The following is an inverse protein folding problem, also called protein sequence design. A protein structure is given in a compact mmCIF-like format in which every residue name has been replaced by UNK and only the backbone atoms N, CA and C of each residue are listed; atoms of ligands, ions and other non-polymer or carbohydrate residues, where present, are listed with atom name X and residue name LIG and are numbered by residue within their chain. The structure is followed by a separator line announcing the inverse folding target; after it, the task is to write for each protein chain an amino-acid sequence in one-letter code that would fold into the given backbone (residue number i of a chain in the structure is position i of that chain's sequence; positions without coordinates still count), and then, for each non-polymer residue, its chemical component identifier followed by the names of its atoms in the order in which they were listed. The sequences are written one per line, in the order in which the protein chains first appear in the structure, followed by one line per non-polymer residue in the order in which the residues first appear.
data_IF_356122192245
#
_entry.id   IF_356122192245
#
_cell.length_a   1.000
_cell.length_b   1.000
_cell.length_c   1.000
_cell.angle_alpha   90.00
_cell.angle_beta   90.00
_cell.angle_gamma   90.00
#
_symmetry.space_group_name_H-M   'P 1'
#
loop_
_entity.id
_entity.type
_entity.pdbx_description
1 polymer ?
#
# COMPACT_ATOMS: atom_id res chain seq x y z
N UNK A 1 16.72 7.73 -2.07
CA UNK A 1 17.80 6.54 -1.09
C UNK A 1 19.04 6.15 -1.61
N UNK A 2 20.15 6.04 -0.53
CA UNK A 2 21.66 6.39 -0.99
C UNK A 2 21.89 4.95 -1.52
N UNK A 3 21.41 4.38 -1.85
CA UNK A 3 22.04 3.26 -2.47
C UNK A 3 22.20 3.03 -4.16
N UNK A 4 23.15 2.64 -4.64
CA UNK A 4 23.19 2.31 -5.83
C UNK A 4 22.28 1.73 -7.04
N UNK A 5 22.03 2.45 -8.48
CA UNK A 5 20.83 2.06 -9.25
C UNK A 5 21.58 0.49 -9.38
N UNK A 6 19.86 -0.38 -9.48
CA UNK A 6 20.27 -2.14 -10.09
C UNK A 6 21.42 -2.83 -8.84
N UNK A 7 21.22 -2.38 -7.73
CA UNK A 7 21.74 -3.30 -6.28
C UNK A 7 21.00 -4.29 -5.82
N UNK A 8 19.61 -4.38 -6.30
CA UNK A 8 18.88 -5.32 -5.18
C UNK A 8 18.10 -6.53 -6.11
N UNK A 9 18.23 -7.69 -5.83
CA UNK A 9 17.25 -8.42 -6.57
C UNK A 9 15.52 -8.18 -5.80
N UNK A 10 15.23 -8.05 -4.99
CA UNK A 10 14.04 -7.70 -4.41
C UNK A 10 14.00 -6.56 -3.49
N UNK A 11 12.60 -5.76 -3.42
CA UNK A 11 12.20 -4.69 -3.14
C UNK A 11 10.78 -4.81 -2.44
N UNK A 12 10.98 -4.99 -0.76
CA UNK A 12 9.85 -5.29 -0.73
C UNK A 12 9.06 -3.98 0.64
N UNK A 13 7.73 -3.85 0.62
CA UNK A 13 7.39 -2.50 1.43
C UNK A 13 6.39 -2.81 2.40
N UNK A 14 5.95 -3.10 3.20
CA UNK A 14 4.71 -3.42 4.03
C UNK A 14 4.14 -2.64 5.17
N UNK A 15 3.19 -1.83 4.71
CA UNK A 15 2.14 -1.07 5.38
C UNK A 15 3.02 0.63 5.26
N UNK A 16 4.07 0.61 4.46
CA UNK A 16 4.61 2.01 4.60
C UNK A 16 4.24 2.93 3.41
N UNK A 17 3.97 2.34 2.30
CA UNK A 17 4.05 3.30 1.32
C UNK A 17 3.06 4.46 1.10
N UNK A 18 1.88 3.56 1.44
CA UNK A 18 0.87 5.38 2.09
C UNK A 18 1.44 5.99 3.09
N UNK A 19 2.34 6.32 3.46
CA UNK A 19 3.22 7.10 4.58
C UNK A 19 3.80 8.09 3.85
N UNK A 20 4.51 7.48 2.47
CA UNK A 20 5.75 8.04 1.71
C UNK A 20 5.04 9.41 1.09
N UNK A 21 5.20 11.01 1.18
CA UNK A 21 5.12 12.05 0.60
C UNK A 21 4.54 12.17 -0.99
N UNK A 22 4.56 10.83 -1.52
CA UNK A 22 4.83 11.22 -2.89
C UNK A 22 5.08 9.56 -3.32
N UNK A 23 4.35 9.48 -3.66
CA UNK A 23 3.78 7.49 -4.41
C UNK A 23 4.39 7.41 -5.56
N UNK A 24 4.67 8.37 -6.35
CA UNK A 24 5.80 8.04 -7.77
C UNK A 24 6.71 8.05 -7.70
N UNK A 25 7.19 9.12 -6.61
CA UNK A 25 8.64 9.14 -6.37
C UNK A 25 9.49 7.82 -6.09
N UNK A 26 8.57 7.41 -4.80
CA UNK A 26 8.75 6.10 -4.11
C UNK A 26 9.20 5.25 -4.75
N UNK A 27 7.92 4.64 -6.01
CA UNK A 27 8.28 3.92 -6.85
C UNK A 27 9.20 3.84 -7.82
N UNK A 28 9.55 4.69 -8.48
CA UNK A 28 10.48 5.16 -9.16
C UNK A 28 11.74 4.68 -8.27
N UNK A 29 12.12 5.15 -7.27
CA UNK A 29 13.01 4.72 -6.46
C UNK A 29 13.44 3.20 -6.38
N UNK A 30 12.23 2.74 -5.82
CA UNK A 30 12.12 1.16 -5.83
C UNK A 30 12.92 0.19 -7.38
N UNK A 31 12.19 1.14 -8.26
CA UNK A 31 12.51 0.54 -10.01
C UNK A 31 14.32 0.45 -9.66
N UNK A 32 14.77 1.81 -9.73
CA UNK A 32 15.73 2.56 -9.72
C UNK A 32 16.95 1.77 -9.34
N UNK A 33 16.36 1.06 -7.74
CA UNK A 33 17.72 0.51 -7.08
C UNK A 33 17.63 -1.45 -7.27
N UNK A 34 16.19 -1.87 -8.03
CA UNK A 34 16.76 -3.19 -8.68
C UNK A 34 17.31 -3.23 -9.90
N UNK A 35 17.70 -4.74 -9.75
CA UNK A 35 18.34 -5.33 -10.80
C UNK A 35 17.12 -5.53 -12.27
N UNK A 36 17.47 -5.55 -13.05
CA UNK A 36 16.75 -6.28 -14.17
C UNK A 36 16.59 -7.82 -13.95
N UNK A 37 15.45 -7.76 -13.88
CA UNK A 37 14.43 -9.14 -13.54
C UNK A 37 14.51 -9.50 -12.13
N UNK A 38 14.84 -8.37 -11.51
CA UNK A 38 14.05 -7.79 -10.10
C UNK A 38 12.87 -7.46 -9.39
N UNK A 39 12.09 -7.69 -8.65
CA UNK A 39 10.86 -7.96 -8.26
C UNK A 39 10.38 -7.19 -7.05
N UNK A 40 9.70 -6.39 -7.30
CA UNK A 40 8.85 -5.23 -6.15
C UNK A 40 7.83 -5.68 -5.89
N UNK A 41 7.51 -5.80 -3.78
CA UNK A 41 6.64 -6.12 -3.39
C UNK A 41 5.95 -5.04 -2.85
N UNK A 42 4.73 -5.41 -2.34
CA UNK A 42 3.80 -4.29 -1.44
C UNK A 42 3.15 -4.94 -0.82
N UNK A 43 2.96 -4.95 0.27
CA UNK A 43 1.80 -5.30 0.86
C UNK A 43 1.11 -4.23 1.80
N UNK A 44 -0.05 -3.44 1.43
CA UNK A 44 -0.51 -2.65 1.90
C UNK A 44 -2.28 -2.45 2.40
N UNK A 45 -2.72 -1.49 2.95
CA UNK A 45 -4.15 -1.28 3.45
C UNK A 45 -4.58 -1.11 2.08
N UNK A 46 -5.88 -1.75 1.48
CA UNK A 46 -6.53 -1.22 0.13
C UNK A 46 -7.85 -1.03 0.57
N UNK A 47 -8.48 -0.90 -0.67
CA UNK A 47 -9.92 -0.05 -0.69
C UNK A 47 -10.74 -1.47 -0.92
N UNK A 48 -11.63 -2.13 -0.12
CA UNK A 48 -12.81 -3.05 -0.68
C UNK A 48 -13.48 -3.00 -1.58
N UNK A 49 -13.77 -4.05 -2.38
CA UNK A 49 -14.11 -3.62 -3.64
C UNK A 49 -15.59 -3.94 -3.77
N UNK A 50 -16.06 -4.81 -2.40
CA UNK A 50 -17.03 -5.42 -2.67
C UNK A 50 -18.09 -4.33 -1.89
N UNK A 51 -19.25 -3.94 -2.12
CA UNK A 51 -19.70 -2.50 -1.71
C UNK A 51 -20.58 -3.08 -0.02
N UNK A 52 -21.12 -4.04 -0.05
CA UNK A 52 -21.68 -4.61 0.94
C UNK A 52 -20.32 -4.61 2.44
N UNK A 53 -19.03 -5.15 1.93
CA UNK A 53 -18.61 -5.44 2.85
C UNK A 53 -17.58 -4.12 2.87
N UNK A 54 -17.62 -3.01 2.21
CA UNK A 54 -16.95 -1.69 1.71
C UNK A 54 -18.05 -0.99 2.90
N UNK A 55 -19.54 -1.03 3.12
CA UNK A 55 -19.86 -0.67 4.10
C UNK A 55 -19.73 -1.02 5.58
N UNK A 56 -19.79 -2.29 5.78
CA UNK A 56 -19.49 -2.95 6.86
C UNK A 56 -17.89 -2.34 7.79
N UNK A 57 -16.69 -2.14 6.37
CA UNK A 57 -15.58 -1.93 6.85
C UNK A 57 -15.66 -0.59 7.50
N UNK A 58 -16.52 0.49 6.58
CA UNK A 58 -16.79 1.82 7.06
C UNK A 58 -17.35 1.94 8.05
N UNK A 59 -18.54 1.00 8.47
CA UNK A 59 -18.97 1.41 9.96
C UNK A 59 -18.10 0.82 11.06
N UNK A 60 -17.54 -0.51 10.74
CA UNK A 60 -16.10 -1.31 11.66
C UNK A 60 -15.13 0.07 12.44
N UNK A 61 -14.46 0.41 11.16
CA UNK A 61 -13.48 1.65 11.16
C UNK A 61 -13.77 3.06 11.78
N UNK A 62 -15.04 3.23 11.91
CA UNK A 62 -15.39 4.51 12.90
C UNK A 62 -15.67 4.20 14.44
N UNK A 63 -15.82 3.03 14.44
CA UNK A 63 -15.82 2.28 16.20
C UNK A 63 -13.92 2.01 16.48
N UNK A 64 -13.07 2.13 15.50
CA UNK A 64 -11.95 1.65 16.12
C UNK A 64 -10.91 3.01 17.06
N UNK A 65 -11.12 4.56 16.37
CA UNK A 65 -10.54 5.14 17.17
C UNK A 65 -11.09 5.04 18.76
N UNK A 66 -12.51 4.56 18.88
CA UNK A 66 -13.52 4.92 20.12
C UNK A 66 -12.92 3.74 21.06
N UNK A 67 -12.78 2.27 20.16
CA UNK A 67 -11.79 1.68 21.01
C UNK A 67 -11.17 1.98 21.96
N UNK A 68 -9.97 1.91 20.66
CA UNK A 68 -8.25 2.44 21.36
C UNK A 68 -8.52 3.67 22.11
N UNK A 69 -9.08 4.53 22.09
CA UNK A 69 -9.44 5.39 23.76
C UNK A 69 -9.78 4.55 24.77
N UNK A 70 -10.70 4.14 24.84
CA UNK A 70 -10.73 2.75 26.04
C UNK A 70 -9.91 1.87 26.41
N UNK A 71 -9.25 1.50 25.36
CA UNK A 71 -8.37 0.46 25.81
C UNK A 71 -7.11 0.91 25.74
N UNK A 72 -6.54 2.06 25.51
CA UNK A 72 -5.03 2.65 25.19
C UNK A 72 -5.09 4.19 25.80
N UNK A 73 -6.07 4.59 26.14
CA UNK A 73 -6.01 5.81 26.10
C UNK A 73 -6.10 7.06 25.26
N UNK A 74 -6.07 7.01 24.39
CA UNK A 74 -5.78 7.48 23.21
C UNK A 74 -6.35 7.22 21.85
N UNK A 75 -7.14 7.84 21.37
CA UNK A 75 -7.95 7.91 20.12
C UNK A 75 -7.10 8.46 19.06
N UNK A 76 -6.15 9.01 19.13
CA UNK A 76 -5.19 9.89 17.53
C UNK A 76 -4.79 8.87 17.04
N UNK A 77 -3.81 8.09 16.93
CA UNK A 77 -3.16 6.91 16.85
C UNK A 77 -3.97 6.25 15.61
N UNK A 78 -4.97 5.99 15.92
CA UNK A 78 -6.29 5.00 15.30
C UNK A 78 -7.02 6.08 14.46
N UNK A 79 -6.78 6.98 14.75
CA UNK A 79 -7.82 8.28 13.35
C UNK A 79 -6.83 8.34 12.45
N UNK A 80 -5.46 8.52 12.82
CA UNK A 80 -4.61 8.89 11.99
C UNK A 80 -4.39 7.32 10.76
N UNK A 81 -4.40 6.54 11.44
CA UNK A 81 -4.30 5.31 10.38
C UNK A 81 -5.85 5.28 9.88
N UNK A 82 -6.97 5.13 10.01
CA UNK A 82 -8.18 5.14 9.08
C UNK A 82 -7.86 6.10 7.95
N UNK A 83 -7.84 7.21 8.44
CA UNK A 83 -7.45 8.76 7.28
C UNK A 83 -6.35 8.28 6.59
N UNK A 84 -5.13 7.39 7.11
CA UNK A 84 -3.93 7.44 5.65
C UNK A 84 -4.87 6.25 4.95
N UNK A 85 -5.25 5.37 5.08
CA UNK A 85 -6.23 4.11 4.46
C UNK A 85 -7.04 4.53 4.18
N UNK A 86 -7.76 5.72 3.69
CA UNK A 86 -9.01 6.63 3.22
C UNK A 86 -7.97 6.63 2.03
N UNK A 87 -7.04 7.73 2.41
CA UNK A 87 -6.58 8.87 1.32
C UNK A 87 -5.82 8.40 0.38
N UNK A 88 -5.93 6.67 0.92
CA UNK A 88 -4.74 6.17 0.13
C UNK A 88 -5.39 5.86 -1.73
N UNK A 89 -4.40 5.33 -2.59
CA UNK A 89 -4.87 5.00 -3.96
C UNK A 89 -5.54 3.26 -3.35
N UNK A 90 -6.65 2.86 -4.63
CA UNK A 90 -7.27 2.22 -4.80
C UNK A 90 -6.15 0.61 -5.14
N UNK A 91 -6.56 -0.53 -5.63
CA UNK A 91 -5.17 -1.39 -6.51
C UNK A 91 -5.32 -1.17 -7.79
N UNK A 92 -6.59 -0.93 -8.25
CA UNK A 92 -6.12 -0.17 -9.88
C UNK A 92 -5.20 0.81 -10.11
N UNK A 93 -5.51 1.80 -9.61
CA UNK A 93 -4.58 3.45 -9.08
C UNK A 93 -3.36 2.78 -9.11
N UNK A 94 -2.66 2.26 -8.01
CA UNK A 94 -1.35 1.66 -7.83
C UNK A 94 -0.96 0.45 -8.87
N UNK A 95 -2.00 -0.07 -9.65
CA UNK A 95 -1.24 -0.60 -10.53
C UNK A 95 -0.67 0.46 -11.46
N UNK A 96 -1.63 1.26 -11.97
CA UNK A 96 -1.58 2.14 -12.80
C UNK A 96 -0.27 3.30 -12.69
N UNK A 97 -0.11 3.12 -10.88
CA UNK A 97 1.26 3.86 -11.44
C UNK A 97 2.30 3.17 -10.82
N UNK A 98 2.82 1.80 -10.82
CA UNK A 98 3.96 1.46 -11.02
C UNK A 98 3.51 1.07 -12.40
N UNK A 99 2.72 1.11 -13.67
CA UNK A 99 3.36 0.80 -15.30
C UNK A 99 4.27 2.55 -15.55
N UNK A 100 3.49 3.43 -15.14
CA UNK A 100 3.93 4.73 -14.93
C UNK A 100 5.65 4.30 -14.80
N UNK A 101 5.84 3.92 -13.40
CA UNK A 101 7.32 3.72 -12.89
C UNK A 101 7.96 2.86 -13.91
N UNK A 102 7.68 2.22 -14.82
CA UNK A 102 8.03 1.72 -15.69
C UNK A 102 7.73 -0.16 -15.33
N UNK A 103 7.48 -0.90 -14.23
CA UNK A 103 7.08 -1.95 -13.48
C UNK A 103 6.72 -2.96 -14.91
N UNK A 104 7.04 -4.12 -15.08
CA UNK A 104 5.85 -4.78 -15.74
C UNK A 104 5.70 -5.97 -15.36
N UNK A 105 4.83 -6.44 -15.53
CA UNK A 105 3.78 -7.61 -15.03
C UNK A 105 3.16 -7.20 -13.71
N UNK A 106 2.39 -6.18 -13.33
CA UNK A 106 2.21 -5.57 -12.34
C UNK A 106 0.42 -6.56 -12.32
N UNK A 107 0.69 -6.93 -10.86
CA UNK A 107 -0.29 -7.35 -10.58
C UNK A 107 -0.90 -7.44 -9.33
N UNK A 108 -2.01 -8.00 -8.37
CA UNK A 108 -2.70 -7.78 -7.18
C UNK A 108 -3.07 -9.08 -6.73
N UNK A 109 -2.93 -9.39 -4.87
CA UNK A 109 -3.90 -10.26 -4.51
C UNK A 109 -4.53 -9.67 -3.58
N UNK A 110 -5.85 -10.02 -3.25
CA UNK A 110 -6.50 -9.51 -2.09
C UNK A 110 -6.59 -10.44 -1.51
N UNK A 111 -6.27 -9.65 -0.09
CA UNK A 111 -6.57 -10.27 1.43
C UNK A 111 -8.00 -10.02 2.05
N UNK A 112 -8.21 -10.94 2.85
CA UNK A 112 -9.33 -10.48 4.28
C UNK A 112 -10.67 -9.60 3.03
N UNK A 113 -11.02 -9.94 1.47
CA UNK A 113 -11.56 -9.15 1.06
C UNK A 113 -11.65 -7.65 0.47
N UNK A 114 -10.17 -7.65 0.35
CA UNK A 114 -9.71 -6.53 -0.32
C UNK A 114 -9.12 -5.44 0.64
N UNK A 115 -9.05 -5.83 2.49
CA UNK A 115 -9.13 -5.17 3.30
C UNK A 115 -7.04 -4.47 3.03
N UNK A 116 -6.51 -5.81 2.92
CA UNK A 116 -5.12 -5.67 3.08
C UNK A 116 -4.63 -6.35 1.11
N UNK A 117 -4.01 -5.55 0.55
CA UNK A 117 -3.39 -6.24 -0.72
C UNK A 117 -1.82 -6.44 -0.79
N UNK A 118 -1.55 -7.66 -1.28
CA UNK A 118 0.03 -7.87 -2.20
C UNK A 118 0.08 -7.17 -3.48
N UNK A 119 0.89 -6.21 -4.03
CA UNK A 119 0.75 -5.55 -5.30
C UNK A 119 2.46 -6.43 -5.94
N UNK A 120 2.31 -6.77 -7.15
CA UNK A 120 3.90 -7.33 -7.37
C UNK A 120 4.36 -6.58 -8.88
N UNK A 121 5.18 -6.68 -9.06
CA UNK A 121 5.74 -5.97 -10.18
C UNK A 121 6.92 -5.84 -10.54
N UNK A 122 7.93 -6.11 -12.03
CA UNK A 122 9.23 -7.07 -12.02
C UNK A 122 9.44 -5.55 -12.64
N UNK A 123 11.11 -5.26 -13.00
CA UNK A 123 11.99 -4.81 -13.76
C UNK A 123 12.13 -5.81 -14.59
N UNK A 124 12.11 -5.35 -15.92
CA UNK A 124 12.32 -6.64 -17.06
C UNK A 124 13.22 -5.35 -17.66
#
# INVERSE_FOLDING_TARGET
MPFSSNSFDFYTISFGLRNTKNIKKSLKEAYRVLKPGGRFLCLEFSKIQNANLNNLYKKYSRLIPVIGKIVVGKKEPYQYLIKSIDNFVNQHELIDLMHESKFDRCDYTNLSGGIVSIHSGWKI
#
